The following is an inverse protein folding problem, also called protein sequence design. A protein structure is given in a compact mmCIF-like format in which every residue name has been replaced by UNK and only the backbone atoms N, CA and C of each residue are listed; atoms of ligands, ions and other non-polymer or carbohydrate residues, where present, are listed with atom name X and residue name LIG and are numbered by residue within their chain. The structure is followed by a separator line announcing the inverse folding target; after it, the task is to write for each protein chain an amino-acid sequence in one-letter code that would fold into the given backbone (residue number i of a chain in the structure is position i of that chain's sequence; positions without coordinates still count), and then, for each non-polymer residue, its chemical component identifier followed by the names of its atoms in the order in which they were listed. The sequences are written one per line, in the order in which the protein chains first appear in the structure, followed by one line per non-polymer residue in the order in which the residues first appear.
data_IF_679463071544
#
_entry.id   IF_679463071544
#
_cell.length_a   1.000
_cell.length_b   1.000
_cell.length_c   1.000
_cell.angle_alpha   90.00
_cell.angle_beta   90.00
_cell.angle_gamma   90.00
#
_symmetry.space_group_name_H-M   'P 1'
#
loop_
_entity.id
_entity.type
_entity.pdbx_description
1 polymer ?
#
# COMPACT_ATOMS: atom_id res chain seq x y z
N UNK A 1 28.30 -17.62 -28.81
CA UNK A 1 27.55 -16.74 -28.12
C UNK A 1 25.95 -16.81 -27.64
N UNK A 2 25.92 -17.93 -26.40
CA UNK A 2 23.99 -18.40 -26.36
C UNK A 2 23.37 -17.25 -25.67
N UNK A 3 22.27 -16.94 -26.90
CA UNK A 3 21.28 -16.60 -26.37
C UNK A 3 20.67 -17.11 -25.66
N UNK A 4 20.58 -16.77 -24.18
CA UNK A 4 19.56 -17.16 -23.57
C UNK A 4 18.28 -16.69 -23.93
N UNK A 5 17.67 -17.60 -24.76
CA UNK A 5 15.92 -17.54 -24.87
C UNK A 5 15.36 -17.81 -23.46
N UNK A 6 15.60 -16.42 -22.85
CA UNK A 6 14.40 -16.20 -21.67
C UNK A 6 12.64 -16.45 -22.65
N UNK A 7 12.42 -16.94 -22.75
CA UNK A 7 11.18 -17.15 -23.24
C UNK A 7 10.11 -17.87 -21.92
N UNK A 8 9.65 -16.54 -20.78
CA UNK A 8 8.78 -16.76 -19.97
C UNK A 8 7.45 -17.51 -20.33
N UNK A 9 6.89 -18.11 -19.57
CA UNK A 9 5.25 -18.51 -19.92
C UNK A 9 4.82 -16.97 -19.63
N UNK A 10 3.54 -16.97 -20.36
CA UNK A 10 2.69 -15.98 -20.18
C UNK A 10 2.00 -15.62 -18.55
N UNK A 11 2.42 -16.70 -17.34
CA UNK A 11 1.76 -16.49 -16.15
C UNK A 11 3.30 -16.36 -15.61
N UNK A 12 4.35 -16.27 -16.18
CA UNK A 12 5.48 -15.82 -15.38
C UNK A 12 5.82 -14.76 -15.49
N UNK A 13 5.54 -14.14 -16.56
CA UNK A 13 5.56 -12.50 -17.56
C UNK A 13 4.71 -11.85 -16.55
N UNK A 14 3.33 -12.18 -15.92
CA UNK A 14 2.34 -11.40 -15.59
C UNK A 14 3.05 -11.53 -13.95
N UNK A 15 3.34 -12.59 -13.30
CA UNK A 15 3.80 -12.61 -11.97
C UNK A 15 4.82 -11.81 -12.08
N UNK A 16 6.08 -11.61 -13.07
CA UNK A 16 6.99 -10.20 -13.08
C UNK A 16 6.39 -8.93 -12.65
N UNK A 17 5.48 -8.73 -13.89
CA UNK A 17 4.77 -7.23 -13.48
C UNK A 17 4.62 -6.99 -12.36
N UNK A 18 3.44 -7.86 -11.67
CA UNK A 18 3.21 -8.13 -10.38
C UNK A 18 4.49 -7.70 -9.46
N UNK A 19 5.21 -8.36 -9.54
CA UNK A 19 6.42 -8.31 -8.64
C UNK A 19 7.23 -6.82 -8.75
N UNK A 20 7.14 -6.28 -10.03
CA UNK A 20 7.83 -5.13 -10.00
C UNK A 20 7.24 -4.07 -9.95
N UNK A 21 6.10 -4.09 -9.71
CA UNK A 21 4.82 -2.74 -9.35
C UNK A 21 4.73 -3.01 -7.76
N UNK A 22 4.29 -4.05 -7.25
CA UNK A 22 4.63 -4.20 -5.99
C UNK A 22 5.67 -3.50 -5.44
N UNK A 23 7.26 -4.03 -5.51
CA UNK A 23 8.56 -3.16 -5.52
C UNK A 23 8.41 -2.20 -5.63
N UNK A 24 8.14 -1.36 -6.36
CA UNK A 24 8.09 0.20 -7.09
C UNK A 24 6.80 0.00 -5.16
N UNK A 25 5.61 -0.35 -5.43
CA UNK A 25 4.95 0.55 -4.54
C UNK A 25 5.67 0.41 -2.83
N UNK A 26 6.25 -1.08 -2.36
CA UNK A 26 6.89 -1.24 -1.36
C UNK A 26 7.72 0.11 -1.26
N UNK A 27 8.59 -0.06 -2.01
CA UNK A 27 9.62 1.17 -2.05
C UNK A 27 9.48 2.36 -1.43
N UNK A 28 8.11 2.78 -2.40
CA UNK A 28 8.39 4.65 -2.39
C UNK A 28 7.19 4.62 -1.02
N UNK A 29 6.09 3.89 -0.87
CA UNK A 29 5.28 4.07 0.09
C UNK A 29 5.48 3.33 1.11
N UNK A 30 5.63 2.27 1.59
CA UNK A 30 5.70 1.49 2.57
C UNK A 30 6.97 1.52 3.51
N UNK A 31 8.26 1.00 2.86
CA UNK A 31 9.76 1.30 2.95
C UNK A 31 10.33 2.30 2.16
N UNK A 32 10.26 3.74 2.01
CA UNK A 32 11.23 4.64 1.74
C UNK A 32 12.07 4.34 2.13
N UNK A 33 12.91 4.02 1.36
CA UNK A 33 14.75 4.73 1.34
C UNK A 33 15.14 6.34 1.09
N UNK A 34 15.91 6.83 1.36
CA UNK A 34 17.06 7.63 1.07
C UNK A 34 17.12 7.77 -0.66
N UNK A 35 17.13 6.58 -1.23
CA UNK A 35 17.73 6.12 -2.30
C UNK A 35 16.83 5.89 -3.66
N UNK A 36 16.50 6.29 -4.70
CA UNK A 36 15.72 6.15 -5.98
C UNK A 36 16.02 4.81 -6.37
N UNK A 37 16.22 4.07 -5.52
CA UNK A 37 16.54 2.91 -6.03
C UNK A 37 15.57 1.45 -5.48
N UNK A 38 15.85 0.55 -6.21
CA UNK A 38 14.89 -0.22 -6.20
C UNK A 38 15.09 -1.28 -5.04
N UNK A 39 14.82 -1.73 -3.85
CA UNK A 39 15.67 -2.54 -2.50
C UNK A 39 15.53 -3.68 -2.67
N UNK A 40 16.73 -4.80 -3.22
CA UNK A 40 16.86 -5.99 -2.97
C UNK A 40 15.76 -7.04 -2.31
N UNK A 41 15.69 -6.48 -1.14
CA UNK A 41 14.75 -6.93 -0.04
C UNK A 41 13.50 -6.71 -0.46
N UNK A 42 12.67 -5.69 -0.88
CA UNK A 42 11.31 -5.25 -1.15
C UNK A 42 11.18 -5.75 -2.22
N UNK A 43 12.11 -5.77 -3.30
CA UNK A 43 11.67 -6.75 -4.65
C UNK A 43 11.99 -8.34 -4.22
N UNK A 44 12.12 -9.18 -3.45
CA UNK A 44 12.07 -10.39 -2.82
C UNK A 44 11.23 -10.75 -2.25
N UNK A 45 10.86 -9.75 -1.35
CA UNK A 45 9.05 -9.47 -0.88
C UNK A 45 8.43 -9.55 -1.68
N UNK A 46 8.10 -8.64 -2.48
CA UNK A 46 7.30 -8.52 -3.87
C UNK A 46 7.15 -9.45 -4.86
N UNK A 47 8.20 -10.40 -5.15
CA UNK A 47 8.72 -11.24 -6.00
C UNK A 47 8.03 -12.59 -5.42
N UNK A 48 7.67 -12.71 -3.98
CA UNK A 48 6.88 -13.69 -3.41
C UNK A 48 5.70 -13.66 -2.88
N UNK A 49 5.16 -12.25 -3.01
CA UNK A 49 3.99 -12.00 -2.95
C UNK A 49 3.48 -11.79 -4.17
N UNK A 50 3.76 -11.74 -5.42
CA UNK A 50 3.37 -12.11 -6.59
C UNK A 50 2.86 -13.56 -6.24
N UNK A 51 4.13 -14.39 -6.14
CA UNK A 51 3.74 -16.24 -6.48
C UNK A 51 3.19 -16.34 -5.19
N UNK A 52 1.83 -15.73 -4.83
CA UNK A 52 0.71 -16.27 -4.02
C UNK A 52 1.37 -15.96 -2.32
N UNK A 53 2.50 -15.48 -2.23
CA UNK A 53 2.83 -15.79 -0.30
C UNK A 53 1.99 -14.40 0.20
N UNK A 54 1.44 -14.65 1.67
CA UNK A 54 0.30 -13.79 1.81
C UNK A 54 1.50 -13.37 2.84
N UNK A 55 1.68 -11.60 3.13
CA UNK A 55 2.25 -10.90 4.17
C UNK A 55 1.54 -9.72 4.40
N UNK A 56 0.95 -9.96 5.92
CA UNK A 56 0.73 -8.61 6.25
C UNK A 56 1.65 -7.13 6.62
N UNK A 57 0.93 -6.30 5.64
CA UNK A 57 1.17 -4.86 5.56
C UNK A 57 0.64 -4.17 6.44
N UNK A 58 -0.26 -4.43 7.09
CA UNK A 58 -1.14 -3.30 8.33
C UNK A 58 -0.08 -3.01 9.16
N UNK A 59 0.86 -3.21 9.54
CA UNK A 59 1.97 -2.86 10.71
C UNK A 59 3.10 -1.71 9.86
N UNK A 60 3.20 -2.29 8.60
CA UNK A 60 3.96 -1.16 8.64
C UNK A 60 3.59 -0.18 7.87
N UNK A 61 2.70 -0.34 7.18
CA UNK A 61 1.41 0.96 6.86
C UNK A 61 0.92 1.58 7.82
N UNK A 62 0.35 1.10 9.07
CA UNK A 62 -0.05 2.23 10.15
C UNK A 62 1.11 2.92 10.61
N UNK A 63 2.45 2.08 10.52
CA UNK A 63 3.44 2.83 10.98
C UNK A 63 3.92 4.12 10.41
N UNK A 64 3.70 4.22 8.61
CA UNK A 64 4.11 4.54 7.94
C UNK A 64 2.79 5.93 7.93
N UNK A 65 1.48 5.92 7.87
CA UNK A 65 0.53 6.70 8.27
C UNK A 65 0.95 7.68 9.66
N UNK A 66 1.37 7.11 10.81
CA UNK A 66 1.22 7.62 12.19
C UNK A 66 2.80 8.33 11.80
N UNK A 67 3.83 8.24 11.17
CA UNK A 67 4.95 8.85 10.62
C UNK A 67 5.05 10.46 10.10
N UNK A 68 3.71 9.92 9.41
CA UNK A 68 3.30 11.04 7.85
C UNK A 68 2.81 12.14 8.66
N UNK A 69 1.61 11.85 9.11
CA UNK A 69 0.60 12.83 10.32
C UNK A 69 1.94 13.54 11.01
N UNK A 70 2.77 12.94 11.84
CA UNK A 70 3.77 13.84 12.78
C UNK A 70 4.94 14.99 11.83
N UNK A 71 5.11 14.28 10.58
CA UNK A 71 5.96 15.19 9.83
C UNK A 71 5.01 16.31 9.08
N UNK A 72 3.77 16.46 9.07
CA UNK A 72 2.91 17.22 8.59
C UNK A 72 2.76 17.87 9.71
N UNK A 73 2.36 17.54 11.21
CA UNK A 73 2.23 18.54 11.66
C UNK A 73 3.34 19.46 12.48
N UNK A 74 4.19 18.29 12.56
CA UNK A 74 5.59 19.46 12.62
C UNK A 74 6.26 20.54 11.52
N UNK A 75 5.89 20.21 10.07
CA UNK A 75 5.28 20.79 9.01
C UNK A 75 4.86 22.25 9.12
N UNK A 76 3.90 22.31 9.73
CA UNK A 76 2.66 23.13 10.11
C UNK A 76 2.89 24.40 11.05
N UNK A 77 4.18 23.60 11.95
CA UNK A 77 4.68 24.59 12.98
C UNK A 77 5.36 25.97 12.36
N UNK A 78 6.60 24.60 11.99
CA UNK A 78 7.65 25.50 11.06
C UNK A 78 7.37 25.96 9.38
N UNK A 79 6.84 27.40 9.36
CA UNK A 79 7.03 27.85 8.21
C UNK A 79 7.80 27.33 6.80
N UNK A 80 7.33 25.93 6.35
CA UNK A 80 8.30 25.62 5.25
C UNK A 80 7.05 24.89 4.49
N UNK A 81 6.06 25.38 3.75
CA UNK A 81 5.05 24.31 3.22
C UNK A 81 5.50 24.47 1.94
N UNK A 82 6.78 25.08 1.25
CA UNK A 82 7.44 24.35 -0.24
C UNK A 82 8.09 23.51 -0.03
N UNK A 83 8.50 22.68 0.95
CA UNK A 83 9.26 21.63 1.03
C UNK A 83 8.72 20.21 1.01
N UNK A 84 7.68 20.06 1.32
CA UNK A 84 6.88 18.76 1.80
C UNK A 84 7.07 17.35 0.64
N UNK A 85 8.17 16.82 0.87
CA UNK A 85 8.53 15.88 -0.46
C UNK A 85 8.62 14.55 0.24
N UNK A 86 6.79 14.31 1.27
CA UNK A 86 6.85 13.00 1.57
C UNK A 86 5.74 12.44 0.56
N UNK A 87 6.12 11.00 0.21
CA UNK A 87 4.94 10.18 -0.50
C UNK A 87 3.37 9.72 0.82
N UNK A 88 3.16 10.65 0.89
CA UNK A 88 2.22 9.96 2.77
C UNK A 88 0.89 9.53 1.87
N UNK A 89 0.43 8.33 2.96
CA UNK A 89 -0.31 7.32 2.30
C UNK A 89 -1.73 8.21 2.34
N UNK A 90 -2.29 9.43 2.00
CA UNK A 90 -3.79 9.72 1.94
C UNK A 90 -4.56 9.10 1.93
N UNK A 91 -4.69 8.28 0.55
CA UNK A 91 -5.77 7.38 -0.18
C UNK A 91 -5.79 6.24 0.62
N UNK A 92 -5.16 5.70 1.51
CA UNK A 92 -5.40 4.49 2.75
C UNK A 92 -5.54 5.48 4.15
N UNK A 93 -5.24 6.55 3.97
CA UNK A 93 -5.72 7.27 5.33
C UNK A 93 -7.50 7.67 4.77
N UNK A 94 -7.56 7.90 3.77
CA UNK A 94 -9.04 8.30 3.64
C UNK A 94 -10.12 7.03 3.10
N UNK A 95 -9.39 5.72 2.74
CA UNK A 95 -10.04 4.62 3.21
C UNK A 95 -10.35 4.57 4.40
N UNK A 96 -9.46 4.40 5.02
CA UNK A 96 -9.96 4.25 6.55
C UNK A 96 -11.10 4.87 7.29
N UNK A 97 -10.79 6.05 7.54
CA UNK A 97 -11.44 7.46 7.69
C UNK A 97 -12.74 6.89 7.26
N UNK A 98 -13.28 6.47 6.15
CA UNK A 98 -14.37 6.51 5.36
C UNK A 98 -14.64 5.22 5.81
N UNK A 99 -14.06 3.58 6.32
CA UNK A 99 -14.66 2.69 6.84
C UNK A 99 -15.05 2.87 8.13
N UNK A 100 -13.98 3.01 8.93
CA UNK A 100 -14.45 3.43 10.59
C UNK A 100 -15.32 4.60 11.28
N UNK A 101 -15.13 6.01 10.71
CA UNK A 101 -15.44 7.26 11.17
C UNK A 101 -16.70 7.42 9.92
N UNK A 102 -16.77 7.75 8.89
CA UNK A 102 -17.85 7.92 8.09
C UNK A 102 -18.96 7.19 7.90
N UNK A 103 -18.51 5.60 8.48
CA UNK A 103 -19.49 4.70 8.57
C UNK A 103 -20.54 4.77 9.74
N UNK A 104 -19.77 5.77 11.11
CA UNK A 104 -20.72 5.62 12.02
C UNK A 104 -21.60 6.90 11.93
N UNK A 105 -21.18 7.87 10.80
CA UNK A 105 -21.90 8.59 10.81
C UNK A 105 -23.15 8.67 9.83
N UNK A 106 -22.69 7.92 8.47
CA UNK A 106 -23.46 7.96 7.41
C UNK A 106 -24.68 6.43 7.65
N UNK A 107 -24.19 5.66 9.08
CA UNK A 107 -24.93 4.61 9.27
C UNK A 107 -26.49 4.62 10.05
N UNK A 108 -26.53 6.32 10.43
CA UNK A 108 -27.46 7.19 11.12
C UNK A 108 -28.75 7.72 9.46
N UNK A 109 -27.74 7.73 8.32
CA UNK A 109 -28.26 8.70 7.94
C UNK A 109 -28.87 7.60 6.35
N UNK A 110 -28.33 6.28 6.14
CA UNK A 110 -28.61 5.56 4.88
C UNK A 110 -28.45 3.99 5.78
N UNK A 111 -29.48 3.75 5.55
CA UNK A 111 -29.63 1.89 5.33
C UNK A 111 -29.44 1.50 3.84
N UNK A 112 -29.47 2.18 3.20
CA UNK A 112 -29.40 1.67 1.64
C UNK A 112 -27.87 1.28 1.13
N UNK A 113 -26.96 2.33 1.78
CA UNK A 113 -25.52 2.03 1.06
C UNK A 113 -25.19 0.70 1.56
N UNK A 114 -25.22 -0.58 0.97
CA UNK A 114 -24.59 -1.96 0.42
C UNK A 114 -23.21 -1.66 1.18
N UNK A 115 -23.27 -2.74 1.65
CA UNK A 115 -21.28 -2.73 2.26
C UNK A 115 -20.38 -2.46 1.11
N UNK A 116 -19.69 -1.32 1.65
CA UNK A 116 -18.72 -1.08 0.53
C UNK A 116 -17.36 -1.99 0.33
N UNK A 117 -17.43 -1.73 -1.29
CA UNK A 117 -16.29 -2.85 -2.00
C UNK A 117 -15.14 -3.59 -1.41
N UNK A 118 -14.50 -2.65 -0.43
CA UNK A 118 -13.56 -2.73 0.46
C UNK A 118 -13.38 -4.13 1.54
N UNK A 119 -14.64 -4.30 2.10
CA UNK A 119 -15.25 -5.45 2.31
C UNK A 119 -14.96 -6.69 1.74
N UNK A 120 -14.66 -6.26 0.75
CA UNK A 120 -14.56 -7.75 -0.08
C UNK A 120 -12.97 -8.02 -0.38
N UNK A 121 -12.22 -7.32 -0.13
CA UNK A 121 -10.57 -7.16 -0.26
C UNK A 121 -10.23 -6.93 1.37
N UNK A 122 -10.74 -6.91 2.24
CA UNK A 122 -10.41 -6.89 3.65
C UNK A 122 -10.01 -8.25 4.44
N UNK A 123 -9.98 -9.41 3.58
CA UNK A 123 -9.94 -10.73 4.33
C UNK A 123 -10.84 -11.09 5.48
N UNK A 124 -12.16 -10.80 5.14
CA UNK A 124 -12.98 -10.98 6.91
C UNK A 124 -13.29 -12.27 6.50
N UNK A 125 -12.58 -12.97 7.94
CA UNK A 125 -12.66 -14.41 8.20
C UNK A 125 -14.43 -14.48 8.50
N UNK A 126 -14.95 -15.19 7.35
CA UNK A 126 -16.44 -15.66 8.11
C UNK A 126 -15.77 -17.14 7.38
N UNK A 127 -16.10 -17.39 8.87
CA UNK A 127 -16.53 -19.29 8.89
C UNK A 127 -16.36 -19.70 10.05
N UNK A 128 -17.39 -19.51 11.26
CA UNK A 128 -17.46 -20.15 11.98
C UNK A 128 -19.46 -19.88 12.61
#
# INVERSE_FOLDING_TARGET
MSYWNFSLSVDEEEELKIAAYLSLWLCGFIFPSRDDYLRVGTFKTASRMAAESTYSLVPPILARIYRGLIETSNCMVGHDIGSIKYAFPRHFLYAWAATYFLRGIYSNIDKSIGCPIIRRYAGTLNDL
#
